data_IF_519363601450
#
_entry.id   IF_519363601450
#
_cell.length_a   1.000
_cell.length_b   1.000
_cell.length_c   1.000
_cell.angle_alpha   90.00
_cell.angle_beta   90.00
_cell.angle_gamma   90.00
#
_symmetry.space_group_name_H-M   'P 1'
#
loop_
_entity.id
_entity.type
_entity.pdbx_description
1 polymer ?
#
# COMPACT_ATOMS: atom_id res chain seq x y z
N UNK A 1 4.72 -8.32 -11.16
CA UNK A 1 4.12 -7.74 -9.94
C UNK A 1 2.77 -8.41 -9.33
N UNK A 2 3.11 -8.98 -8.30
CA UNK A 2 2.15 -9.68 -7.48
C UNK A 2 0.62 -8.33 -6.81
N UNK A 3 -0.32 -8.80 -6.78
CA UNK A 3 -1.27 -8.23 -6.49
C UNK A 3 -1.06 -7.98 -5.02
N UNK A 4 -0.10 -8.61 -4.51
CA UNK A 4 0.34 -8.22 -2.82
C UNK A 4 1.23 -7.02 -2.48
N UNK A 5 1.94 -6.09 -4.19
CA UNK A 5 2.74 -5.29 -4.10
C UNK A 5 2.46 -4.29 -4.38
N UNK A 6 0.53 -3.63 -4.64
CA UNK A 6 0.13 -2.36 -5.01
C UNK A 6 -0.91 -2.01 -4.02
N UNK A 7 -1.23 -0.90 -3.74
CA UNK A 7 -2.36 -0.52 -3.61
C UNK A 7 -3.22 0.47 -4.27
N UNK A 8 -4.60 0.21 -4.68
CA UNK A 8 -5.36 0.71 -5.69
C UNK A 8 -6.01 1.76 -5.10
N UNK A 9 -6.07 3.39 -5.54
CA UNK A 9 -6.21 4.61 -4.89
C UNK A 9 -7.38 5.01 -5.61
N UNK A 10 -8.55 5.59 -5.64
CA UNK A 10 -9.48 6.14 -6.12
C UNK A 10 -9.74 7.59 -5.72
N UNK A 11 -9.92 8.64 -6.45
CA UNK A 11 -9.91 10.06 -6.32
C UNK A 11 -11.09 10.65 -7.31
N UNK A 12 -12.20 11.26 -6.19
CA UNK A 12 -12.92 12.03 -6.77
C UNK A 12 -12.74 13.52 -6.51
N UNK A 13 -12.77 14.35 -7.23
CA UNK A 13 -12.81 16.24 -7.45
C UNK A 13 -11.62 16.00 -6.69
N UNK A 14 -10.03 15.27 -6.65
CA UNK A 14 -8.96 15.50 -5.83
C UNK A 14 -8.98 15.07 -4.79
N UNK A 15 -10.32 14.16 -4.06
CA UNK A 15 -10.15 13.49 -2.57
C UNK A 15 -10.09 12.55 -3.14
N UNK A 16 -9.49 11.73 -1.73
CA UNK A 16 -9.37 10.29 -2.00
C UNK A 16 -10.64 9.45 -1.61
N UNK A 17 -11.17 8.92 -2.20
CA UNK A 17 -12.79 8.39 -1.34
C UNK A 17 -12.83 6.79 -1.32
N UNK A 18 -11.67 6.13 -1.82
CA UNK A 18 -11.51 4.74 -1.21
C UNK A 18 -9.97 4.20 -1.78
N UNK A 19 -9.75 3.04 -0.54
CA UNK A 19 -8.26 2.70 -1.20
C UNK A 19 -8.34 0.96 -1.30
N UNK A 20 -7.81 0.34 -1.86
CA UNK A 20 -7.57 -0.96 -1.79
C UNK A 20 -6.32 -1.35 -1.50
N UNK A 21 -6.25 -2.14 -0.54
CA UNK A 21 -4.96 -2.67 -0.01
C UNK A 21 -4.89 -4.80 -0.21
N UNK A 22 -3.83 -5.16 0.01
CA UNK A 22 -4.20 -6.47 -0.19
C UNK A 22 -4.00 -6.76 0.76
N UNK A 23 -4.30 -8.37 1.34
CA UNK A 23 -4.66 -9.26 2.88
C UNK A 23 -3.93 -10.43 2.89
N UNK A 24 -2.99 -10.56 1.47
CA UNK A 24 -2.38 -12.08 1.76
C UNK A 24 -3.01 -13.25 1.81
N UNK A 25 -4.62 -13.24 1.99
CA UNK A 25 -5.38 -14.10 2.15
C UNK A 25 -6.12 -14.44 0.70
N UNK A 26 -5.85 -15.70 0.38
CA UNK A 26 -6.42 -16.43 -1.26
C UNK A 26 -7.96 -16.19 -1.41
N UNK A 27 -8.84 -15.89 -0.19
CA UNK A 27 -10.38 -16.12 -0.28
C UNK A 27 -11.10 -14.71 -0.62
N UNK A 28 -9.72 -13.73 0.69
CA UNK A 28 -10.40 -12.34 0.42
C UNK A 28 -9.46 -11.43 0.15
N UNK A 29 -8.57 -11.33 -0.52
CA UNK A 29 -7.58 -11.18 -1.51
C UNK A 29 -7.57 -9.21 -1.14
N UNK A 30 -8.39 -8.92 -0.73
CA UNK A 30 -8.20 -7.38 -1.07
C UNK A 30 -9.17 -7.02 -0.02
N UNK A 31 -8.52 -5.79 0.72
CA UNK A 31 -9.01 -5.08 2.14
C UNK A 31 -9.23 -3.80 0.99
N UNK A 32 -10.95 -3.20 1.30
CA UNK A 32 -11.03 -1.77 0.35
C UNK A 32 -11.46 -1.03 1.71
N UNK A 33 -10.84 0.43 1.94
CA UNK A 33 -10.99 1.64 2.49
C UNK A 33 -11.69 2.35 2.68
N UNK A 34 -13.12 2.75 3.36
CA UNK A 34 -13.91 3.92 2.72
C UNK A 34 -13.71 4.52 4.19
N UNK A 35 -13.83 5.73 4.02
CA UNK A 35 -14.06 6.56 5.24
C UNK A 35 -13.63 5.82 6.87
N UNK A 36 -12.74 5.57 6.92
CA UNK A 36 -12.24 4.92 7.97
C UNK A 36 -12.94 3.25 7.91
N UNK A 37 -13.87 2.67 7.48
CA UNK A 37 -14.16 1.65 7.48
C UNK A 37 -13.54 0.32 6.62
N UNK A 38 -13.16 -0.86 7.23
CA UNK A 38 -12.83 -1.78 6.22
C UNK A 38 -13.42 -3.27 5.87
N UNK A 39 -13.29 -3.42 4.75
CA UNK A 39 -14.22 -4.13 4.23
C UNK A 39 -13.11 -5.22 3.27
N UNK A 40 -13.51 -6.78 3.42
CA UNK A 40 -12.19 -7.84 2.93
C UNK A 40 -13.54 -8.06 1.88
N UNK A 41 -12.85 -8.30 0.37
CA UNK A 41 -13.34 -8.24 -0.93
C UNK A 41 -12.37 -9.29 -1.78
N UNK A 42 -13.14 -10.10 -2.81
CA UNK A 42 -12.88 -10.57 -3.50
C UNK A 42 -12.05 -9.84 -4.85
N UNK A 43 -10.80 -10.77 -5.20
CA UNK A 43 -10.31 -9.69 -6.83
C UNK A 43 -11.59 -9.45 -7.90
N UNK A 44 -12.50 -10.33 -8.04
CA UNK A 44 -14.01 -9.97 -8.97
C UNK A 44 -13.93 -8.86 -8.49
N UNK A 45 -14.54 -8.52 -7.61
CA UNK A 45 -15.50 -7.39 -7.05
C UNK A 45 -14.61 -6.57 -6.73
N UNK A 46 -13.33 -6.16 -6.40
CA UNK A 46 -12.43 -4.95 -6.80
C UNK A 46 -12.21 -4.81 -8.05
N UNK A 47 -12.08 -5.63 -8.80
CA UNK A 47 -12.04 -5.40 -10.46
C UNK A 47 -13.22 -4.69 -11.18
N UNK A 48 -14.65 -5.34 -10.93
CA UNK A 48 -15.87 -4.38 -10.74
C UNK A 48 -15.83 -3.00 -10.50
N UNK A 49 -15.32 -2.52 -9.83
CA UNK A 49 -15.51 -1.50 -9.02
C UNK A 49 -14.24 -0.63 -9.67
N UNK A 50 -12.99 -1.13 -10.34
CA UNK A 50 -11.68 -0.43 -10.65
C UNK A 50 -11.94 -0.05 -12.55
N UNK A 51 -12.67 -0.88 -13.08
CA UNK A 51 -12.04 -1.29 -14.49
C UNK A 51 -13.39 0.20 -15.02
N UNK A 52 -14.58 0.16 -14.34
CA UNK A 52 -15.65 1.59 -14.82
C UNK A 52 -15.06 2.53 -14.87
N UNK A 53 -13.77 2.82 -13.97
CA UNK A 53 -12.95 4.13 -13.36
C UNK A 53 -11.55 4.24 -14.43
N UNK A 54 -11.68 3.04 -15.14
CA UNK A 54 -10.23 2.98 -16.06
C UNK A 54 -10.51 3.93 -17.86
N UNK A 55 -11.94 4.14 -17.77
CA UNK A 55 -12.64 4.54 -18.62
C UNK A 55 -12.49 6.00 -18.98
N UNK A 56 -12.21 6.52 -20.41
CA UNK A 56 -12.24 8.29 -20.61
C UNK A 56 -13.38 8.57 -20.38
N UNK A 57 -13.12 10.05 -19.58
CA UNK A 57 -14.52 10.57 -19.01
C UNK A 57 -15.23 10.10 -17.93
N UNK A 58 -14.50 9.21 -17.31
CA UNK A 58 -14.89 8.83 -15.60
C UNK A 58 -14.61 10.59 -14.41
N UNK A 59 -15.40 10.23 -13.77
CA UNK A 59 -15.37 11.51 -12.70
C UNK A 59 -14.28 10.74 -11.58
N UNK A 60 -14.01 9.66 -11.71
CA UNK A 60 -12.99 9.15 -11.13
C UNK A 60 -11.97 8.82 -11.18
N UNK A 61 -10.46 9.28 -10.63
CA UNK A 61 -9.28 8.87 -11.15
C UNK A 61 -8.76 7.53 -10.12
N UNK A 62 -8.37 6.71 -10.99
CA UNK A 62 -7.84 5.28 -10.42
C UNK A 62 -5.94 5.22 -10.55
N UNK A 63 -5.75 5.11 -9.20
CA UNK A 63 -4.07 5.07 -9.37
C UNK A 63 -3.54 3.70 -8.46
N UNK A 64 -2.51 3.46 -9.35
CA UNK A 64 -1.58 1.89 -8.67
C UNK A 64 -0.82 2.60 -8.34
N UNK A 65 0.07 2.36 -6.72
CA UNK A 65 0.84 2.98 -5.90
C UNK A 65 1.49 1.25 -5.38
N UNK A 66 2.66 1.12 -5.60
CA UNK A 66 3.31 -0.18 -5.26
C UNK A 66 3.31 0.53 -3.34
N UNK A 67 3.27 -0.92 -3.20
CA UNK A 67 3.41 -0.58 -1.50
C UNK A 67 5.65 -1.18 -1.19
N UNK A 68 5.49 0.58 -1.04
CA UNK A 68 6.93 0.37 -0.58
C UNK A 68 6.83 -0.74 0.51
N UNK A 69 7.85 -1.56 0.24
CA UNK A 69 8.00 -2.13 1.85
C UNK A 69 9.20 -1.15 2.44
N UNK A 70 9.14 -0.79 3.21
CA UNK A 70 10.12 0.01 4.28
C UNK A 70 11.04 -1.08 4.37
N UNK A 71 11.79 -1.71 3.94
CA UNK A 71 12.88 -2.22 4.59
C UNK A 71 13.33 -1.13 5.76
N UNK A 72 13.01 -2.11 6.64
CA UNK A 72 13.31 -1.56 8.16
C UNK A 72 15.00 -1.79 7.77
N UNK A 73 16.10 -1.87 7.36
CA UNK A 73 17.45 -1.80 7.29
C UNK A 73 17.76 -0.20 6.94
N UNK A 74 17.59 0.55 7.95
CA UNK A 74 18.37 1.60 8.34
C UNK A 74 18.64 2.14 9.91
N UNK A 75 19.55 1.89 10.25
CA UNK A 75 20.59 2.24 11.50
C UNK A 75 20.68 1.18 12.17
N UNK A 76 21.57 0.52 12.39
CA UNK A 76 22.75 0.37 13.32
C UNK A 76 24.12 0.81 12.48
N UNK A 77 24.31 1.46 12.59
CA UNK A 77 25.64 2.19 12.42
C UNK A 77 26.17 2.72 13.29
N UNK A 78 27.03 2.01 14.25
CA UNK A 78 27.38 2.95 16.00
C UNK A 78 28.99 2.54 15.06
N UNK A 79 30.30 3.32 15.25
CA UNK A 79 31.17 3.68 14.90
C UNK A 79 32.28 2.73 16.00
N UNK A 80 33.25 2.22 15.19
CA UNK A 80 34.61 2.11 15.89
C UNK A 80 34.90 2.92 16.87
N UNK A 81 34.85 2.64 18.71
CA UNK A 81 35.88 3.06 19.13
C UNK A 81 36.57 2.29 19.87
N UNK A 82 37.61 1.52 19.16
CA UNK A 82 39.21 0.96 19.72
C UNK A 82 39.64 2.30 20.03
N UNK A 83 39.85 2.49 20.88
CA UNK A 83 41.08 3.40 21.41
C UNK A 83 41.35 2.97 22.90
N UNK A 84 42.37 3.02 23.14
CA UNK A 84 43.11 2.13 24.34
C UNK A 84 43.55 3.15 25.46
N UNK A 85 44.33 2.47 26.94
CA UNK A 85 44.95 3.31 28.01
C UNK A 85 43.91 3.89 28.60
N UNK A 86 43.87 3.76 29.90
CA UNK A 86 44.55 4.37 31.05
C UNK A 86 43.48 3.31 32.57
N UNK A 87 44.36 2.50 32.58
CA UNK A 87 44.95 2.34 34.71
C UNK A 87 45.95 1.42 35.03
N UNK A 88 46.92 2.29 35.19
CA UNK A 88 48.01 1.80 35.82
C UNK A 88 47.55 1.98 37.80
#
# INVERSE_FOLDING_TARGET
MKNTDCIIEQYRGGKLVRFFTPTGDQALPWCMNVHGKTYLRTHGWVMSKILPTLMEGSPVITKVVPVKVVNSEDQVSEPDSAFDDRFS
#
